data_IF_453764955262
#
_entry.id   IF_453764955262
#
_cell.length_a   1.000
_cell.length_b   1.000
_cell.length_c   1.000
_cell.angle_alpha   90.00
_cell.angle_beta   90.00
_cell.angle_gamma   90.00
#
_symmetry.space_group_name_H-M   'P 1'
#
loop_
_entity.id
_entity.type
_entity.pdbx_description
1 polymer ?
#
# COMPACT_ATOMS: atom_id res chain seq x y z
N UNK A 1 6.11 -11.69 2.83
CA UNK A 1 5.34 -11.23 3.41
C UNK A 1 4.06 -10.53 2.27
N UNK A 2 2.40 -10.76 2.61
CA UNK A 2 1.51 -10.55 1.94
C UNK A 2 1.13 -9.18 2.08
N UNK A 3 0.49 -8.65 1.38
CA UNK A 3 0.03 -7.22 1.49
C UNK A 3 -1.96 -7.75 1.11
N UNK A 4 -2.63 -7.18 2.30
CA UNK A 4 -3.68 -7.11 2.74
C UNK A 4 -4.55 -5.97 2.28
N UNK A 5 -5.54 -5.39 1.54
CA UNK A 5 -5.70 -4.22 1.50
C UNK A 5 -7.18 -4.39 2.10
N UNK A 6 -7.47 -3.92 3.16
CA UNK A 6 -9.66 -3.94 3.26
C UNK A 6 -9.76 -2.73 2.97
N UNK A 7 -10.72 -2.74 1.92
CA UNK A 7 -12.15 -1.55 0.68
C UNK A 7 -12.65 -0.98 1.92
N UNK A 8 -13.30 0.52 1.43
CA UNK A 8 -14.22 0.70 2.11
C UNK A 8 -15.75 -0.19 1.82
N UNK A 9 -15.42 -0.94 1.23
CA UNK A 9 -17.52 -1.34 0.66
C UNK A 9 -17.18 -2.85 1.12
N UNK A 10 -15.89 -2.79 2.16
CA UNK A 10 -16.16 -4.20 3.03
C UNK A 10 -15.28 -5.27 3.09
N UNK A 11 -15.07 -5.22 1.48
CA UNK A 11 -13.97 -5.96 0.22
C UNK A 11 -12.60 -6.10 0.87
N UNK A 12 -11.86 -7.14 0.52
CA UNK A 12 -10.96 -7.58 0.94
C UNK A 12 -9.61 -7.53 0.05
N UNK A 13 -8.66 -6.92 -0.76
CA UNK A 13 -7.87 -7.40 -1.43
C UNK A 13 -6.83 -7.97 -1.36
N UNK A 14 -5.52 -8.99 -1.65
CA UNK A 14 -5.07 -10.03 -1.19
C UNK A 14 -3.58 -10.08 -2.46
N UNK A 15 -2.77 -9.29 -1.77
CA UNK A 15 -1.45 -9.56 -2.90
C UNK A 15 -0.31 -10.12 -2.04
N UNK A 16 -0.24 -12.01 -2.63
CA UNK A 16 -0.14 -13.10 -2.21
C UNK A 16 1.76 -12.65 -2.71
N UNK A 17 1.83 -12.20 -3.52
CA UNK A 17 3.45 -12.69 -3.77
C UNK A 17 4.22 -11.81 -2.60
N UNK A 18 5.25 -12.83 -2.73
CA UNK A 18 6.97 -12.67 -2.19
C UNK A 18 7.54 -11.64 -2.43
N UNK A 19 7.46 -10.15 -1.35
CA UNK A 19 8.37 -8.88 -1.81
C UNK A 19 6.78 -7.50 -2.37
N UNK A 20 5.42 -8.14 -2.02
CA UNK A 20 4.53 -7.09 -2.51
C UNK A 20 4.80 -6.30 -1.13
N UNK A 21 4.64 -4.99 -1.27
CA UNK A 21 4.62 -3.69 -0.49
C UNK A 21 3.70 -2.68 -0.89
N UNK A 22 3.73 -1.91 0.34
CA UNK A 22 2.37 -1.00 -0.15
C UNK A 22 3.02 0.48 0.33
N UNK A 23 2.28 1.76 -0.08
CA UNK A 23 3.00 2.96 0.13
C UNK A 23 1.67 3.70 0.48
N UNK A 24 1.71 4.33 2.06
CA UNK A 24 0.58 4.80 2.31
C UNK A 24 1.57 6.93 1.62
N UNK A 25 0.52 7.24 0.82
CA UNK A 25 0.75 8.56 0.24
C UNK A 25 0.03 9.57 0.93
N UNK A 26 0.85 11.03 1.08
CA UNK A 26 0.16 11.88 1.95
C UNK A 26 -0.66 12.32 1.27
N UNK A 27 -1.60 12.32 0.13
CA UNK A 27 -2.51 12.85 0.01
C UNK A 27 -4.03 11.51 -0.03
N UNK A 28 -3.62 10.79 1.11
CA UNK A 28 -4.61 9.58 1.67
C UNK A 28 -4.47 8.64 0.22
N UNK A 29 -3.94 8.62 -0.71
CA UNK A 29 -4.06 7.45 -1.80
C UNK A 29 -2.74 6.24 -1.22
N UNK A 30 -3.18 4.94 -1.01
CA UNK A 30 -2.50 3.99 -1.25
C UNK A 30 -2.02 3.02 -2.30
N UNK A 31 -0.66 2.72 -2.36
CA UNK A 31 -0.45 2.28 -3.84
C UNK A 31 0.37 0.60 -3.40
N UNK A 32 -0.09 -0.27 -4.00
CA UNK A 32 0.49 -1.69 -3.68
C UNK A 32 1.44 -1.82 -4.80
N UNK A 33 2.59 -1.62 -4.39
CA UNK A 33 4.14 -2.03 -5.01
C UNK A 33 4.19 -3.65 -5.51
N UNK A 34 3.47 -4.35 -6.35
CA UNK A 34 3.62 -5.76 -6.97
C UNK A 34 4.99 -5.87 -7.43
N UNK A 35 5.72 -7.10 -6.20
CA UNK A 35 6.95 -7.37 -6.71
C UNK A 35 7.09 -8.41 -8.44
N UNK A 36 7.81 -7.25 -9.53
CA UNK A 36 7.97 -8.47 -10.53
C UNK A 36 6.50 -8.41 -11.59
N UNK A 37 5.60 -7.62 -10.91
CA UNK A 37 4.81 -6.61 -12.25
C UNK A 37 5.18 -5.20 -12.67
N UNK A 38 4.94 -5.03 -13.62
CA UNK A 38 4.95 -3.46 -14.25
C UNK A 38 4.29 -2.48 -13.63
N UNK A 39 2.89 -2.98 -13.38
CA UNK A 39 1.74 -1.54 -12.35
C UNK A 39 2.07 -2.04 -11.34
N UNK A 40 2.28 -1.03 -10.16
CA UNK A 40 1.06 -0.63 -9.61
C UNK A 40 -0.09 -0.80 -9.18
N UNK A 41 -0.68 -1.29 -8.19
CA UNK A 41 -2.39 -1.21 -7.72
C UNK A 41 -2.68 0.00 -6.98
N UNK A 42 -3.35 1.24 -7.52
CA UNK A 42 -3.57 2.51 -6.55
C UNK A 42 -4.87 2.36 -6.13
N UNK A 43 -5.51 2.85 -4.66
CA UNK A 43 -6.39 3.00 -4.28
C UNK A 43 -6.72 4.27 -3.76
N UNK A 44 -7.51 5.08 -4.51
CA UNK A 44 -8.07 6.39 -4.05
C UNK A 44 -8.33 6.58 -2.54
N UNK A 45 -8.10 7.70 -2.32
CA UNK A 45 -8.68 8.19 -0.60
C UNK A 45 -9.83 7.86 -0.84
N UNK A 46 -10.85 6.64 0.20
CA UNK A 46 -11.61 6.67 0.57
C UNK A 46 -11.93 5.41 0.18
N UNK A 47 -11.40 4.70 -0.87
CA UNK A 47 -11.79 3.24 -1.83
C UNK A 47 -11.42 1.94 -0.45
N UNK A 48 -10.18 2.66 -0.01
CA UNK A 48 -9.81 1.29 1.45
C UNK A 48 -9.68 2.15 2.93
N UNK A 49 -9.96 1.37 3.81
CA UNK A 49 -10.21 1.43 5.46
C UNK A 49 -8.46 1.36 5.85
N UNK A 50 -8.13 0.20 5.79
CA UNK A 50 -7.34 -0.68 6.67
C UNK A 50 -6.10 -1.46 5.64
N UNK A 51 -4.81 -1.55 5.76
CA UNK A 51 -3.82 -2.11 5.11
C UNK A 51 -2.94 -2.86 5.98
N UNK A 52 -2.24 -4.36 5.76
CA UNK A 52 -1.36 -5.07 6.58
C UNK A 52 -0.85 -5.63 5.44
N UNK A 53 0.15 -5.31 6.17
CA UNK A 53 2.09 -6.51 5.28
C UNK A 53 3.10 -5.24 5.31
N UNK A 54 3.64 -5.32 4.52
CA UNK A 54 4.96 -4.80 4.10
C UNK A 54 5.14 -3.18 3.75
N UNK A 55 4.78 -2.11 4.56
CA UNK A 55 5.19 -0.52 3.89
C UNK A 55 6.64 -0.33 3.54
N UNK A 56 6.23 -0.34 2.62
CA UNK A 56 7.50 0.51 1.89
C UNK A 56 7.46 1.96 2.64
N UNK A 57 7.99 2.44 3.71
CA UNK A 57 8.21 3.82 4.37
C UNK A 57 8.88 4.39 3.28
N UNK A 58 8.40 5.54 2.89
CA UNK A 58 9.29 6.73 2.35
C UNK A 58 9.64 6.62 3.92
N UNK A 59 11.11 7.27 3.48
CA UNK A 59 12.14 7.90 4.59
C UNK A 59 11.34 9.23 4.50
N UNK A 60 10.25 9.50 5.71
CA UNK A 60 9.88 10.82 6.00
C UNK A 60 11.57 11.30 6.19
N UNK A 61 11.62 12.34 5.14
CA UNK A 61 13.23 13.26 5.46
C UNK A 61 13.03 13.42 6.79
N UNK A 62 14.10 12.59 7.26
CA UNK A 62 14.66 13.23 8.66
C UNK A 62 14.94 14.71 8.72
N UNK A 63 14.45 15.21 9.50
CA UNK A 63 14.71 16.61 10.52
C UNK A 63 16.67 16.27 10.10
N UNK A 64 16.84 16.83 9.52
CA UNK A 64 18.94 17.43 9.90
C UNK A 64 19.00 18.43 9.80
N UNK A 65 18.92 19.42 11.07
CA UNK A 65 19.16 20.44 10.83
C UNK A 65 20.83 20.96 10.98
#
# INVERSE_FOLDING_TARGET
>A
MTVTVTLSTGGTDEYMRFGDSYVKRNDGTLDVVRHGAKEWHSYASGDWVDVEGDEKKSKSRGFWR
#
